data_IF_183265040264
#
_entry.id   IF_183265040264
#
_cell.length_a   1.000
_cell.length_b   1.000
_cell.length_c   1.000
_cell.angle_alpha   90.00
_cell.angle_beta   90.00
_cell.angle_gamma   90.00
#
_symmetry.space_group_name_H-M   'P 1'
#
loop_
_entity.id
_entity.type
_entity.pdbx_description
1 polymer ?
#
# COMPACT_ATOMS: atom_id res chain seq x y z
N UNK A 1 -5.82 -10.79 24.59
CA UNK A 1 -6.68 -11.45 23.50
C UNK A 1 -7.68 -10.71 23.29
N UNK A 2 -8.15 -10.64 22.12
CA UNK A 2 -8.73 -10.56 21.34
C UNK A 2 -10.68 -10.42 21.65
N UNK A 3 -11.52 -9.93 21.02
CA UNK A 3 -12.99 -9.32 21.92
C UNK A 3 -13.55 -11.04 21.36
N UNK A 4 -12.90 -11.42 19.74
CA UNK A 4 -12.85 -12.01 19.41
C UNK A 4 -13.21 -13.73 20.29
N UNK A 5 -11.85 -13.74 20.68
CA UNK A 5 -10.98 -14.99 21.39
C UNK A 5 -12.15 -15.14 23.05
N UNK A 6 -12.08 -13.98 23.44
CA UNK A 6 -13.04 -13.94 24.46
C UNK A 6 -14.15 -14.49 24.51
N UNK A 7 -15.31 -13.80 23.72
CA UNK A 7 -16.56 -13.61 23.04
C UNK A 7 -16.71 -15.64 23.06
N UNK A 8 -15.81 -16.21 22.46
CA UNK A 8 -15.73 -17.49 22.26
C UNK A 8 -15.27 -18.65 23.22
N UNK A 9 -14.82 -17.77 24.80
CA UNK A 9 -14.56 -18.95 25.50
C UNK A 9 -15.51 -18.84 26.42
N UNK A 10 -16.29 -17.29 26.63
CA UNK A 10 -17.79 -17.04 27.00
C UNK A 10 -18.77 -17.83 26.40
N UNK A 11 -19.18 -17.67 25.53
CA UNK A 11 -20.07 -19.08 24.80
C UNK A 11 -19.67 -20.24 25.06
N UNK A 12 -18.34 -20.65 25.19
CA UNK A 12 -18.40 -22.12 25.52
C UNK A 12 -18.88 -22.17 26.99
N UNK A 13 -18.26 -21.16 27.99
CA UNK A 13 -18.63 -21.49 29.31
C UNK A 13 -20.04 -20.85 29.59
N UNK A 14 -21.11 -20.46 28.95
CA UNK A 14 -22.38 -19.91 28.83
C UNK A 14 -23.50 -20.86 28.46
N UNK A 15 -22.76 -21.67 27.71
CA UNK A 15 -23.54 -22.57 26.62
C UNK A 15 -24.58 -21.66 25.76
N UNK A 16 -24.15 -20.67 25.09
CA UNK A 16 -24.80 -20.01 24.68
C UNK A 16 -24.12 -19.73 22.59
N UNK A 17 -24.98 -18.74 21.78
CA UNK A 17 -23.65 -18.69 20.99
C UNK A 17 -22.53 -17.68 21.04
N UNK A 18 -21.83 -17.81 20.18
CA UNK A 18 -20.45 -16.45 20.00
C UNK A 18 -20.93 -15.27 19.93
N UNK A 19 -21.98 -14.97 19.20
CA UNK A 19 -22.49 -13.84 18.41
C UNK A 19 -23.50 -13.12 20.05
N UNK A 20 -24.14 -14.16 20.72
CA UNK A 20 -24.58 -13.67 21.73
C UNK A 20 -23.91 -13.40 22.76
N UNK A 21 -22.83 -14.23 23.05
CA UNK A 21 -21.73 -14.18 24.07
C UNK A 21 -21.09 -12.80 23.67
N UNK A 22 -20.64 -12.08 22.52
CA UNK A 22 -20.12 -10.83 22.00
C UNK A 22 -21.29 -9.89 22.79
N UNK A 23 -21.78 -9.76 21.87
CA UNK A 23 -23.18 -9.00 22.55
C UNK A 23 -23.36 -8.86 23.91
N UNK A 24 -23.23 -9.71 24.51
CA UNK A 24 -23.36 -9.43 26.04
C UNK A 24 -22.12 -8.70 26.74
N UNK A 25 -20.89 -9.19 26.51
CA UNK A 25 -20.01 -8.82 26.72
C UNK A 25 -19.44 -7.78 26.06
N UNK A 26 -19.63 -6.59 25.03
CA UNK A 26 -19.84 -5.89 24.38
C UNK A 26 -20.50 -4.44 25.81
N UNK A 27 -21.98 -5.27 25.55
CA UNK A 27 -22.79 -4.50 26.84
C UNK A 27 -22.01 -4.39 28.20
N UNK A 28 -21.72 -5.29 28.63
CA UNK A 28 -20.91 -5.39 30.07
C UNK A 28 -19.96 -4.25 30.53
N UNK A 29 -18.75 -4.38 28.73
CA UNK A 29 -17.63 -3.35 28.83
C UNK A 29 -17.76 -2.28 29.20
N UNK A 30 -19.36 -1.62 27.95
CA UNK A 30 -20.06 -0.46 27.86
C UNK A 30 -20.19 -0.19 29.49
N UNK A 31 -21.00 -0.98 30.16
CA UNK A 31 -21.42 -0.58 30.77
C UNK A 31 -20.78 -0.61 32.09
N UNK A 32 -19.68 -1.09 32.13
CA UNK A 32 -18.65 -1.05 33.40
C UNK A 32 -17.67 0.44 33.76
N UNK A 33 -17.88 0.32 32.16
CA UNK A 33 -17.15 1.64 31.82
C UNK A 33 -17.63 3.11 32.59
N UNK A 34 -18.92 3.20 32.27
CA UNK A 34 -19.90 4.05 32.85
C UNK A 34 -19.96 4.33 34.23
N UNK A 35 -19.38 3.08 34.68
CA UNK A 35 -19.72 3.16 36.44
C UNK A 35 -18.62 3.56 36.95
N UNK A 36 -18.67 4.50 38.25
CA UNK A 36 -18.15 5.20 38.67
C UNK A 36 -18.03 4.49 40.39
N UNK A 37 -16.75 4.50 41.37
CA UNK A 37 -16.79 4.36 42.60
C UNK A 37 -17.09 5.39 43.34
N UNK A 38 -17.25 5.46 44.48
CA UNK A 38 -17.49 6.29 45.38
C UNK A 38 -16.72 7.60 45.43
N UNK A 39 -15.80 7.38 44.89
CA UNK A 39 -14.55 8.56 45.03
C UNK A 39 -14.17 8.84 43.60
N UNK A 40 -15.21 8.50 42.11
CA UNK A 40 -15.36 8.91 41.10
C UNK A 40 -14.65 8.72 40.28
N UNK A 41 -13.88 7.52 40.07
CA UNK A 41 -12.75 6.63 39.63
C UNK A 41 -13.49 5.40 38.95
N UNK A 42 -13.09 5.38 37.66
CA UNK A 42 -13.91 4.33 36.94
C UNK A 42 -13.18 2.97 37.39
N UNK A 43 -13.41 1.65 37.79
CA UNK A 43 -13.13 0.96 38.47
C UNK A 43 -12.56 -0.05 37.21
N UNK A 44 -12.78 -0.18 35.99
CA UNK A 44 -12.33 -0.85 34.63
C UNK A 44 -11.98 0.28 33.96
N UNK A 45 -11.30 0.91 33.88
CA UNK A 45 -10.94 2.03 32.88
C UNK A 45 -9.81 1.30 31.98
N UNK A 46 -10.55 0.95 31.29
CA UNK A 46 -10.01 -0.37 29.58
C UNK A 46 -9.98 1.17 28.70
N UNK A 47 -8.65 1.52 28.15
CA UNK A 47 -8.92 2.46 26.88
C UNK A 47 -8.97 1.83 25.12
N UNK A 48 -9.97 1.67 25.01
CA UNK A 48 -9.94 1.26 23.37
C UNK A 48 -8.91 1.73 22.42
N UNK A 49 -8.26 1.13 22.47
CA UNK A 49 -6.86 1.18 21.33
C UNK A 49 -7.40 1.13 20.00
N UNK A 50 -7.41 1.83 19.62
CA UNK A 50 -8.26 2.28 18.11
C UNK A 50 -6.74 2.17 17.42
N UNK A 51 -6.15 1.36 16.82
CA UNK A 51 -5.26 0.89 15.75
C UNK A 51 -5.66 1.99 14.97
N UNK A 52 -5.45 3.01 14.26
CA UNK A 52 -5.78 3.38 12.79
C UNK A 52 -4.73 3.15 12.63
N UNK A 53 -4.16 2.16 11.43
CA UNK A 53 -3.27 2.52 10.83
C UNK A 53 -2.78 3.67 10.35
N UNK A 54 -1.75 4.27 10.02
CA UNK A 54 -1.47 5.39 9.31
C UNK A 54 -1.52 5.05 8.04
N UNK A 55 -1.94 6.16 7.09
CA UNK A 55 -1.91 5.96 5.60
C UNK A 55 -0.08 4.95 5.32
N UNK A 56 -0.96 3.68 4.91
CA UNK A 56 -0.37 2.98 4.31
C UNK A 56 0.56 3.12 2.64
N UNK A 57 1.72 2.58 2.07
CA UNK A 57 1.79 2.80 1.11
C UNK A 57 0.83 1.37 0.12
N UNK A 58 0.06 1.70 -1.07
CA UNK A 58 -0.42 0.75 -1.61
C UNK A 58 0.66 0.00 -2.45
N UNK A 59 0.31 -1.15 -2.36
CA UNK A 59 1.80 -1.93 -3.50
C UNK A 59 0.35 -2.78 -4.36
N UNK A 60 1.61 -2.94 -5.93
CA UNK A 60 0.40 -3.60 -6.82
C UNK A 60 1.49 -4.17 -7.62
N UNK A 61 0.98 -5.68 -8.42
CA UNK A 61 1.30 -6.24 -8.98
C UNK A 61 1.29 -5.86 -10.56
N UNK A 62 2.57 -5.82 -11.44
CA UNK A 62 2.81 -5.36 -12.90
C UNK A 62 1.55 -6.02 -13.91
N UNK A 63 0.07 -6.56 -13.37
CA UNK A 63 -0.52 -7.01 -14.82
C UNK A 63 -1.35 -6.33 -15.03
N UNK A 64 -2.38 -6.54 -15.44
CA UNK A 64 -3.56 -5.70 -16.14
C UNK A 64 -4.47 -5.71 -15.59
N UNK A 65 -5.09 -3.84 -15.84
CA UNK A 65 -6.06 -3.78 -14.62
C UNK A 65 -7.05 -5.03 -14.79
N UNK A 66 -7.93 -5.31 -13.95
CA UNK A 66 -8.98 -5.86 -13.35
C UNK A 66 -8.71 -6.82 -12.71
N UNK A 67 -7.13 -7.60 -13.05
CA UNK A 67 -6.54 -8.44 -12.36
C UNK A 67 -5.26 -8.75 -11.61
N UNK A 68 -4.50 -7.40 -11.33
CA UNK A 68 -3.76 -7.10 -10.03
C UNK A 68 -3.92 -7.15 -8.54
N UNK A 69 -3.02 -8.39 -8.16
CA UNK A 69 -3.43 -8.38 -6.54
C UNK A 69 -2.80 -6.30 -6.18
N UNK A 70 -3.99 -5.86 -4.69
CA UNK A 70 -3.45 -4.49 -4.76
C UNK A 70 -3.73 -4.82 -3.00
N UNK A 71 -2.50 -4.45 -2.17
CA UNK A 71 -2.90 -4.26 -1.03
C UNK A 71 -1.80 -3.09 -0.39
N UNK A 72 -1.96 -2.63 0.93
CA UNK A 72 -1.47 -2.04 1.64
C UNK A 72 -0.27 -2.55 2.29
N UNK A 73 -0.40 -3.85 2.60
CA UNK A 73 0.85 -4.73 3.42
C UNK A 73 2.24 -4.88 2.81
N UNK A 74 3.05 -3.70 3.20
CA UNK A 74 4.51 -4.02 2.35
C UNK A 74 5.03 -4.98 2.80
N UNK A 75 5.70 -5.73 1.59
CA UNK A 75 6.07 -6.86 1.54
C UNK A 75 6.45 -7.32 -0.13
N UNK A 76 7.76 -8.39 0.08
CA UNK A 76 8.17 -8.84 -1.23
C UNK A 76 7.69 -9.02 -2.13
N UNK A 77 6.43 -10.12 -2.20
CA UNK A 77 5.82 -11.00 -3.13
C UNK A 77 3.90 -10.66 -2.77
N UNK A 78 3.50 -10.83 -3.79
CA UNK A 78 1.90 -10.61 -3.70
C UNK A 78 1.31 -11.75 -2.67
N UNK A 79 0.42 -11.50 -1.79
CA UNK A 79 0.11 -12.82 -0.82
C UNK A 79 -0.54 -14.21 -1.53
N UNK A 80 0.17 -14.87 -1.27
CA UNK A 80 -0.32 -16.18 -1.57
C UNK A 80 0.72 -16.76 -3.11
N UNK A 81 1.11 -15.79 -3.47
CA UNK A 81 2.12 -15.83 -5.17
C UNK A 81 3.83 -16.22 -4.58
N UNK A 82 3.98 -16.33 -3.56
CA UNK A 82 5.56 -16.19 -3.47
C UNK A 82 6.47 -17.70 -3.89
N UNK A 83 5.06 -18.69 -4.13
CA UNK A 83 5.88 -20.05 -5.58
C UNK A 83 6.46 -19.02 -6.63
N UNK A 84 5.60 -18.38 -6.94
CA UNK A 84 5.90 -17.99 -8.13
C UNK A 84 6.87 -16.85 -8.16
N UNK A 85 7.39 -16.40 -7.50
CA UNK A 85 7.77 -14.86 -7.52
C UNK A 85 7.72 -13.96 -7.83
N UNK A 86 6.07 -13.72 -7.90
CA UNK A 86 5.07 -12.49 -7.87
C UNK A 86 5.36 -11.30 -6.87
N UNK A 87 6.14 -9.91 -7.49
CA UNK A 87 6.78 -9.17 -7.08
C UNK A 87 5.46 -8.23 -6.51
N UNK A 88 5.25 -7.26 -5.30
CA UNK A 88 4.78 -5.95 -5.12
C UNK A 88 5.59 -4.97 -5.70
N UNK A 89 5.32 -3.92 -6.23
CA UNK A 89 5.43 -2.68 -6.43
C UNK A 89 4.99 -1.46 -5.77
N UNK A 90 5.71 -0.59 -5.03
CA UNK A 90 4.68 0.52 -4.64
C UNK A 90 4.54 1.44 -6.28
N UNK A 91 3.01 1.66 -5.35
CA UNK A 91 1.90 2.77 -6.28
C UNK A 91 1.97 4.03 -6.00
N UNK A 92 2.69 5.05 -6.67
CA UNK A 92 2.61 6.29 -6.58
C UNK A 92 1.85 6.87 -8.12
N UNK A 93 1.01 8.09 -7.54
CA UNK A 93 -0.13 8.69 -8.65
C UNK A 93 0.46 10.05 -8.40
N UNK A 94 0.62 10.04 -9.30
CA UNK A 94 0.43 12.10 -10.19
C UNK A 94 -0.96 12.30 -9.46
N UNK A 95 -0.46 13.84 -8.89
CA UNK A 95 -1.71 15.10 -7.98
C UNK A 95 -2.69 15.07 -8.95
N UNK A 96 -2.61 15.86 -10.32
CA UNK A 96 -3.37 16.27 -11.18
C UNK A 96 -4.04 15.32 -11.89
N UNK A 97 -3.62 14.32 -12.06
CA UNK A 97 -4.05 13.14 -13.01
C UNK A 97 -4.35 11.90 -12.76
N UNK A 98 -4.42 11.35 -11.28
CA UNK A 98 -4.41 10.37 -10.24
C UNK A 98 -3.67 9.11 -11.50
N UNK A 99 -2.36 9.32 -12.50
CA UNK A 99 -1.65 8.34 -13.12
C UNK A 99 -0.81 7.74 -12.48
N UNK A 100 -1.24 6.18 -12.43
CA UNK A 100 -0.53 5.21 -11.42
C UNK A 100 1.23 5.32 -12.01
N UNK A 101 2.39 5.47 -11.16
CA UNK A 101 3.89 4.85 -11.29
C UNK A 101 4.14 3.87 -10.22
N UNK A 102 5.01 2.94 -11.00
CA UNK A 102 5.58 1.93 -10.16
C UNK A 102 7.44 2.49 -10.09
N UNK A 103 7.87 2.54 -8.69
CA UNK A 103 9.16 2.69 -8.90
C UNK A 103 10.18 1.44 -9.16
N UNK A 104 11.00 1.40 -10.18
CA UNK A 104 11.65 0.40 -10.62
C UNK A 104 12.87 0.75 -10.94
N UNK A 105 13.80 -0.55 -10.74
CA UNK A 105 15.80 -0.45 -11.25
C UNK A 105 15.23 -1.61 -12.91
N UNK A 106 15.96 -0.91 -13.72
CA UNK A 106 15.80 -1.57 -15.22
C UNK A 106 17.18 -1.87 -15.48
N UNK A 107 17.32 -3.34 -15.16
CA UNK A 107 18.70 -3.75 -15.05
C UNK A 107 18.43 -4.63 -17.27
N UNK A 108 19.72 -4.01 -17.50
CA UNK A 108 19.41 -4.97 -19.50
C UNK A 108 20.40 -5.67 -19.56
N UNK A 109 19.67 -6.77 -19.09
CA UNK A 109 20.73 -7.91 -18.83
C UNK A 109 20.32 -8.96 -20.55
N UNK A 110 21.09 -10.22 -20.54
CA UNK A 110 21.57 -10.88 -21.70
C UNK A 110 20.02 -11.79 -21.87
N UNK A 111 19.14 -11.45 -20.91
CA UNK A 111 17.87 -11.91 -20.97
C UNK A 111 16.58 -11.26 -21.60
N UNK A 112 16.87 -10.07 -21.26
CA UNK A 112 15.59 -9.09 -21.70
C UNK A 112 16.02 -8.10 -20.71
N UNK A 113 15.06 -7.26 -20.84
CA UNK A 113 14.42 -6.37 -19.96
C UNK A 113 14.12 -6.52 -18.35
N UNK A 114 14.74 -6.73 -17.36
CA UNK A 114 14.23 -6.91 -16.08
C UNK A 114 13.86 -5.46 -15.37
N UNK A 115 13.10 -5.62 -14.52
CA UNK A 115 12.33 -4.66 -14.11
C UNK A 115 12.31 -4.90 -12.36
N UNK A 116 12.88 -4.85 -11.46
CA UNK A 116 12.78 -5.01 -10.09
C UNK A 116 12.05 -3.78 -9.66
N UNK A 117 11.30 -3.84 -8.30
CA UNK A 117 10.89 -2.48 -7.55
C UNK A 117 11.90 -2.50 -6.58
N UNK A 118 11.91 -0.97 -6.35
CA UNK A 118 12.82 -0.16 -5.56
C UNK A 118 11.82 0.61 -4.96
N UNK A 119 11.99 1.88 -4.19
CA UNK A 119 12.04 2.26 -3.17
C UNK A 119 12.16 4.49 -3.85
N UNK A 120 10.90 5.38 -3.71
CA UNK A 120 10.71 6.34 -4.99
C UNK A 120 12.24 7.23 -4.69
N UNK A 121 12.38 7.01 -3.57
CA UNK A 121 13.97 8.27 -3.22
C UNK A 121 15.02 7.80 -3.39
N UNK A 122 14.68 5.95 -3.41
CA UNK A 122 16.06 4.81 -3.75
C UNK A 122 16.18 5.43 -5.28
N UNK A 123 17.99 6.45 -5.49
CA UNK A 123 18.00 6.51 -7.03
C UNK A 123 19.69 6.42 -7.55
N UNK A 124 20.65 5.84 -6.15
CA UNK A 124 21.68 5.57 -6.53
C UNK A 124 21.74 3.91 -6.88
N UNK A 125 22.17 3.65 -7.46
CA UNK A 125 22.48 2.23 -8.30
C UNK A 125 23.55 1.64 -7.96
N UNK A 126 23.30 0.49 -7.20
CA UNK A 126 24.68 -0.11 -6.56
C UNK A 126 25.17 -1.02 -7.99
N UNK A 127 24.64 -1.13 -8.88
CA UNK A 127 25.37 -1.46 -10.20
C UNK A 127 25.34 -0.43 -11.14
N UNK A 128 26.38 -0.54 -11.77
CA UNK A 128 26.58 0.91 -13.46
C UNK A 128 25.78 0.45 -14.34
N UNK A 129 25.29 -0.94 -14.07
CA UNK A 129 24.50 -1.25 -15.59
C UNK A 129 23.24 -0.78 -15.40
N UNK A 130 22.42 -0.56 -14.15
CA UNK A 130 21.13 -0.57 -13.29
C UNK A 130 20.42 0.82 -13.57
N UNK A 131 19.85 1.15 -13.68
CA UNK A 131 19.26 2.54 -14.32
C UNK A 131 17.87 2.81 -13.67
N UNK A 132 17.44 3.84 -12.84
CA UNK A 132 16.39 3.95 -11.82
C UNK A 132 15.28 4.52 -13.04
N UNK A 133 13.92 3.99 -12.58
CA UNK A 133 12.53 4.61 -13.14
C UNK A 133 11.51 4.28 -12.75
N UNK A 134 10.35 4.46 -14.01
CA UNK A 134 8.75 4.53 -13.30
C UNK A 134 8.13 3.39 -14.22
N UNK A 135 7.78 2.70 -14.14
CA UNK A 135 6.91 1.99 -15.08
C UNK A 135 5.35 2.45 -14.81
N UNK A 136 4.70 2.95 -16.05
CA UNK A 136 3.29 2.73 -15.50
C UNK A 136 2.64 2.17 -17.12
N UNK A 137 1.10 2.14 -16.18
CA UNK A 137 0.31 1.20 -17.48
C UNK A 137 -0.70 2.41 -18.81
N UNK A 138 0.09 1.86 -20.01
CA UNK A 138 -0.47 2.77 -21.15
C UNK A 138 -2.15 2.82 -21.04
N UNK A 139 -2.67 4.01 -20.80
CA UNK A 139 -4.11 4.44 -21.20
C UNK A 139 -4.75 5.13 -22.34
N UNK A 140 -5.19 5.17 -23.07
CA UNK A 140 -5.12 5.84 -24.06
C UNK A 140 -5.46 7.12 -24.06
N UNK A 141 -5.83 7.95 -22.99
CA UNK A 141 -6.13 9.29 -22.03
C UNK A 141 -4.67 9.79 -22.08
N UNK A 142 -3.50 9.06 -22.30
CA UNK A 142 -2.52 9.75 -21.66
C UNK A 142 -1.54 11.24 -22.75
N UNK A 143 -1.60 11.97 -21.66
CA UNK A 143 -0.89 12.84 -23.04
C UNK A 143 0.43 12.60 -23.28
N UNK A 144 1.12 12.09 -22.80
CA UNK A 144 2.95 11.35 -23.30
C UNK A 144 2.45 10.51 -24.45
N UNK A 145 2.14 10.52 -25.33
CA UNK A 145 2.83 9.57 -26.52
C UNK A 145 3.99 8.29 -27.19
N UNK A 146 4.95 9.26 -26.66
CA UNK A 146 6.30 9.11 -26.72
C UNK A 146 6.79 10.34 -27.52
N UNK A 147 6.36 11.46 -28.38
CA UNK A 147 6.99 12.42 -28.63
C UNK A 147 7.88 13.06 -27.41
N UNK A 148 8.66 13.88 -28.02
CA UNK A 148 9.42 14.74 -27.09
C UNK A 148 8.56 16.32 -26.92
N UNK A 149 7.69 16.60 -27.88
CA UNK A 149 6.81 17.54 -27.83
C UNK A 149 5.50 17.50 -26.32
N UNK A 150 5.37 16.01 -26.27
CA UNK A 150 4.48 15.76 -25.41
C UNK A 150 5.28 16.01 -23.76
N UNK A 151 6.28 16.11 -23.57
CA UNK A 151 6.76 16.38 -22.14
C UNK A 151 6.65 17.76 -21.58
N UNK A 152 6.22 18.07 -20.48
CA UNK A 152 6.72 19.10 -20.62
C UNK A 152 7.74 20.21 -20.34
N UNK A 153 7.25 21.86 -21.40
CA UNK A 153 8.53 22.43 -21.79
C UNK A 153 9.56 22.97 -20.79
N UNK A 154 8.99 22.97 -19.21
CA UNK A 154 9.78 22.96 -18.27
C UNK A 154 11.27 21.93 -18.65
N UNK A 155 10.90 20.85 -18.73
CA UNK A 155 11.39 19.45 -19.19
C UNK A 155 13.15 19.63 -20.56
N UNK A 156 12.38 20.61 -21.17
CA UNK A 156 13.12 21.07 -22.60
C UNK A 156 14.23 22.08 -22.21
N UNK A 157 15.48 21.45 -23.37
CA UNK A 157 16.16 22.51 -23.26
C UNK A 157 15.82 23.02 -25.02
N UNK A 158 15.06 24.19 -24.87
CA UNK A 158 14.75 24.79 -26.82
C UNK A 158 15.70 25.92 -26.83
N UNK A 159 17.35 25.82 -25.90
CA UNK A 159 17.87 26.95 -26.39
C UNK A 159 18.79 26.51 -27.35
N UNK A 160 19.08 24.90 -28.33
CA UNK A 160 19.62 24.55 -28.73
C UNK A 160 18.65 24.39 -30.19
N UNK A 161 19.18 24.23 -31.77
CA UNK A 161 18.35 24.09 -32.84
C UNK A 161 17.57 22.55 -32.61
N UNK A 162 17.53 21.27 -31.85
CA UNK A 162 17.01 20.55 -31.59
C UNK A 162 16.64 20.21 -30.15
N UNK A 163 15.57 20.34 -29.82
CA UNK A 163 14.94 20.22 -28.24
C UNK A 163 15.47 19.14 -27.88
N UNK A 164 16.39 18.81 -26.53
CA UNK A 164 16.30 17.70 -25.40
C UNK A 164 15.89 18.09 -24.59
N UNK A 165 15.93 16.82 -23.77
CA UNK A 165 15.43 16.79 -21.94
C UNK A 165 16.50 17.43 -21.11
N UNK A 166 16.62 17.79 -20.57
CA UNK A 166 17.10 18.78 -19.54
C UNK A 166 17.90 17.67 -18.39
N UNK A 167 19.51 18.11 -18.34
CA UNK A 167 19.52 16.51 -17.50
C UNK A 167 19.29 16.84 -16.28
#
# INVERSE_FOLDING_TARGET
MTLKDASERLAVDAGCTPDAARSALQRFLLAAHAVKTPQGRAPFAFKLHQFISGPGKVMATLEAPGVRNITQDVQRFAPGRQAEAVQLYATHFCRDCGQEYHPVWHSSGGAGDLYSPREIDDITADDEDDRYGFLCPRREGQQYRGALEDLPEAWLDVTRNEPRVKP
#
